data_IF_189090627728
#
_entry.id   IF_189090627728
#
_cell.length_a   1.000
_cell.length_b   1.000
_cell.length_c   1.000
_cell.angle_alpha   90.00
_cell.angle_beta   90.00
_cell.angle_gamma   90.00
#
_symmetry.space_group_name_H-M   'P 1'
#
loop_
_entity.id
_entity.type
_entity.pdbx_description
1 polymer ?
#
# COMPACT_ATOMS: atom_id res chain seq x y z
N UNK A 1 13.92 16.64 -20.82
CA UNK A 1 14.22 17.32 -19.79
C UNK A 1 15.31 16.67 -19.16
N UNK A 2 16.44 17.44 -19.40
CA UNK A 2 17.41 16.63 -18.06
C UNK A 2 17.77 16.96 -17.13
N UNK A 3 17.71 16.00 -16.32
CA UNK A 3 17.60 16.05 -14.72
C UNK A 3 18.82 16.73 -14.07
N UNK A 4 18.92 18.18 -14.08
CA UNK A 4 20.65 19.05 -13.29
C UNK A 4 21.16 18.75 -11.98
N UNK A 5 20.16 18.38 -11.27
CA UNK A 5 20.28 17.95 -9.68
C UNK A 5 20.01 17.34 -8.98
N UNK A 6 19.65 16.95 -7.60
CA UNK A 6 18.63 15.76 -7.07
C UNK A 6 19.37 16.90 -5.60
N UNK A 7 18.16 16.58 -4.51
CA UNK A 7 18.41 16.49 -2.89
C UNK A 7 17.45 15.98 -2.52
N UNK A 8 17.79 15.40 -1.10
CA UNK A 8 17.55 14.44 -0.17
C UNK A 8 17.57 15.10 0.93
N UNK A 9 15.96 15.21 1.95
CA UNK A 9 16.31 15.10 3.63
C UNK A 9 15.42 13.78 3.90
N UNK A 10 15.95 13.74 4.87
CA UNK A 10 15.00 12.63 5.65
C UNK A 10 14.33 13.11 6.84
N UNK A 11 12.79 12.88 7.19
CA UNK A 11 12.10 13.26 8.19
C UNK A 11 11.36 12.00 8.84
N UNK A 12 11.25 11.92 9.97
CA UNK A 12 10.60 11.41 11.16
C UNK A 12 9.26 11.60 11.27
N UNK A 13 8.27 11.14 11.83
CA UNK A 13 6.90 11.13 12.03
C UNK A 13 6.82 10.16 13.18
N UNK A 14 6.71 10.57 13.77
CA UNK A 14 5.86 9.88 15.48
C UNK A 14 4.09 9.30 15.60
N UNK A 15 4.77 7.86 15.95
CA UNK A 15 3.71 6.84 15.63
C UNK A 15 2.60 7.29 17.20
N UNK A 16 1.28 7.20 17.41
CA UNK A 16 0.81 7.49 18.56
C UNK A 16 1.22 6.07 19.20
N UNK A 17 1.34 4.61 18.88
CA UNK A 17 1.30 3.45 19.35
C UNK A 17 2.03 3.14 18.21
N UNK A 18 3.00 2.00 18.91
CA UNK A 18 3.77 1.03 18.36
C UNK A 18 2.93 0.32 17.25
N UNK A 19 3.13 0.15 15.42
CA UNK A 19 2.56 -0.46 14.74
C UNK A 19 3.50 -1.96 14.63
N UNK A 20 2.16 -2.82 15.19
CA UNK A 20 2.71 -4.22 15.18
C UNK A 20 1.98 -5.35 13.76
N UNK A 21 2.79 -5.61 13.36
CA UNK A 21 2.62 -6.78 12.59
C UNK A 21 3.62 -7.53 11.76
N UNK A 22 3.73 -9.09 10.78
CA UNK A 22 4.68 -9.92 10.83
C UNK A 22 6.03 -10.35 12.09
N UNK A 23 5.46 -10.05 13.19
CA UNK A 23 6.56 -10.35 14.35
C UNK A 23 7.21 -8.85 15.20
N UNK A 24 7.24 -7.98 13.98
CA UNK A 24 8.26 -6.60 14.51
C UNK A 24 7.19 -5.76 15.09
N UNK A 25 7.64 -4.56 15.17
CA UNK A 25 6.89 -3.50 15.72
C UNK A 25 7.73 -2.36 14.99
N UNK A 26 7.66 -1.46 15.23
CA UNK A 26 7.97 0.05 14.64
C UNK A 26 7.38 1.30 15.14
N UNK A 27 8.00 2.84 15.47
CA UNK A 27 7.39 3.54 16.38
C UNK A 27 7.67 4.85 15.73
N UNK A 28 8.11 4.82 15.04
CA UNK A 28 8.24 5.90 13.76
C UNK A 28 7.89 5.97 12.45
N UNK A 29 7.40 6.30 11.40
CA UNK A 29 7.73 6.35 10.25
C UNK A 29 8.45 7.31 9.48
N UNK A 30 9.43 6.70 8.92
CA UNK A 30 10.87 7.62 8.05
C UNK A 30 9.83 7.57 6.87
N UNK A 31 10.43 8.94 6.10
CA UNK A 31 9.89 9.91 5.29
C UNK A 31 11.18 10.07 4.43
N UNK A 32 11.56 9.84 3.24
CA UNK A 32 12.21 10.11 2.15
C UNK A 32 11.78 11.99 1.58
N UNK A 33 12.48 12.78 1.52
CA UNK A 33 11.92 13.94 0.44
C UNK A 33 12.85 14.14 -0.60
N UNK A 34 12.52 13.55 -2.10
CA UNK A 34 13.50 13.80 -2.88
C UNK A 34 13.04 14.69 -3.51
N UNK A 35 13.93 15.92 -3.96
CA UNK A 35 13.90 16.90 -4.67
C UNK A 35 14.65 16.68 -6.15
N UNK A 36 13.70 16.81 -7.65
CA UNK A 36 14.93 16.58 -8.59
C UNK A 36 14.32 17.95 -9.59
N UNK A 37 15.59 18.52 -10.02
CA UNK A 37 15.83 20.06 -10.93
C UNK A 37 15.97 19.83 -11.99
N UNK A 38 15.37 20.38 -12.72
CA UNK A 38 15.55 20.63 -14.41
C UNK A 38 15.76 22.15 -14.38
N UNK A 39 15.96 22.55 -16.06
CA UNK A 39 15.99 23.72 -16.43
C UNK A 39 14.94 25.00 -15.69
N UNK A 40 13.69 24.02 -16.10
CA UNK A 40 12.38 24.41 -16.19
C UNK A 40 11.55 24.45 -14.95
N UNK A 41 11.86 23.16 -14.45
CA UNK A 41 10.81 22.57 -13.44
C UNK A 41 11.63 21.96 -12.49
N UNK A 42 11.03 22.30 -10.83
CA UNK A 42 11.13 21.04 -10.02
C UNK A 42 10.32 19.97 -9.35
N UNK A 43 10.35 19.08 -9.11
CA UNK A 43 10.07 18.21 -8.82
C UNK A 43 10.14 17.32 -7.44
N UNK A 44 9.40 17.41 -6.23
CA UNK A 44 9.49 17.23 -4.70
C UNK A 44 8.46 16.17 -4.62
N UNK A 45 9.28 14.72 -4.72
CA UNK A 45 8.48 12.96 -3.88
C UNK A 45 9.14 13.26 -2.66
N UNK A 46 7.70 12.60 -2.19
CA UNK A 46 7.73 11.88 -1.30
C UNK A 46 7.69 10.46 -0.90
N UNK A 47 8.79 9.77 -0.03
CA UNK A 47 8.92 7.86 -0.12
C UNK A 47 8.42 7.80 1.55
N UNK A 48 7.58 6.68 1.79
CA UNK A 48 7.37 6.52 3.27
C UNK A 48 8.81 5.08 2.97
N UNK A 49 9.14 5.12 4.10
CA UNK A 49 10.46 3.94 4.43
C UNK A 49 9.77 2.61 5.22
N UNK A 50 9.12 1.61 4.18
CA UNK A 50 8.45 0.03 5.54
C UNK A 50 9.61 -0.70 5.15
N UNK A 51 10.11 -1.18 6.15
CA UNK A 51 11.52 -1.76 5.99
C UNK A 51 10.97 -3.16 6.21
N UNK A 52 10.41 -3.54 7.77
CA UNK A 52 9.63 -4.76 8.22
C UNK A 52 8.71 -5.09 6.64
N UNK A 53 7.52 -4.34 6.36
CA UNK A 53 6.74 -4.53 5.92
C UNK A 53 8.54 -5.52 4.10
N UNK A 54 8.78 -4.35 3.67
CA UNK A 54 9.43 -5.08 1.97
C UNK A 54 10.60 -5.88 2.75
N UNK A 55 11.13 -5.70 4.08
CA UNK A 55 12.24 -6.71 3.77
C UNK A 55 12.64 -6.86 5.34
N UNK A 56 11.95 -7.99 6.24
CA UNK A 56 11.94 -8.71 7.58
C UNK A 56 13.33 -8.98 8.07
N UNK A 57 14.35 -9.38 7.15
CA UNK A 57 15.48 -9.74 7.25
C UNK A 57 16.79 -8.57 7.20
N UNK A 58 16.33 -7.52 6.86
CA UNK A 58 16.75 -6.12 6.99
C UNK A 58 16.42 -5.56 8.19
N UNK A 59 14.90 -5.71 8.66
CA UNK A 59 14.55 -5.54 10.14
C UNK A 59 15.12 -6.08 11.04
N UNK A 60 15.11 -7.18 10.85
CA UNK A 60 15.53 -8.32 11.98
C UNK A 60 17.25 -8.13 12.52
N UNK A 61 17.50 -7.37 10.96
CA UNK A 61 19.58 -7.60 11.45
C UNK A 61 19.75 -6.37 11.62
N UNK A 62 18.77 -5.45 11.78
CA UNK A 62 19.36 -3.53 12.07
C UNK A 62 18.44 -3.86 13.65
N UNK A 63 18.87 -2.54 13.97
CA UNK A 63 18.11 -1.51 14.65
C UNK A 63 16.52 -0.49 13.49
N UNK A 64 15.95 -0.68 14.33
CA UNK A 64 14.88 0.38 13.06
C UNK A 64 15.42 1.86 12.47
N UNK A 65 16.13 2.23 13.81
CA UNK A 65 16.96 3.77 13.29
C UNK A 65 18.22 3.14 11.30
N UNK A 66 18.41 2.04 12.10
CA UNK A 66 19.59 1.55 10.82
C UNK A 66 19.06 0.80 9.68
N UNK A 67 18.00 0.10 9.76
CA UNK A 67 17.15 -0.36 8.65
C UNK A 67 16.85 0.85 7.43
N UNK A 68 15.97 1.65 8.25
CA UNK A 68 15.36 2.96 7.81
C UNK A 68 17.13 3.85 7.10
N UNK A 69 18.34 3.83 7.72
CA UNK A 69 18.89 4.41 6.90
C UNK A 69 19.71 4.11 5.54
N UNK A 70 19.89 2.46 5.61
CA UNK A 70 20.01 1.72 4.37
C UNK A 70 19.07 1.76 3.61
N UNK A 71 17.59 1.94 3.87
CA UNK A 71 16.74 2.19 2.51
C UNK A 71 17.01 3.38 2.05
N UNK A 72 16.70 4.54 2.78
CA UNK A 72 16.76 5.98 2.69
C UNK A 72 18.48 6.32 1.41
N UNK A 73 19.72 5.52 2.08
CA UNK A 73 20.72 5.33 0.84
C UNK A 73 20.65 4.99 -0.19
N UNK A 74 19.80 3.57 -0.33
CA UNK A 74 19.43 3.14 -1.90
C UNK A 74 18.00 4.63 -2.40
N UNK A 75 17.16 5.09 -2.07
CA UNK A 75 16.35 6.13 -2.25
C UNK A 75 17.54 7.16 -2.92
N UNK A 76 18.31 7.98 -2.40
CA UNK A 76 19.63 8.46 -2.74
C UNK A 76 20.83 8.16 -4.17
N UNK A 77 21.18 6.86 -3.39
CA UNK A 77 21.53 6.27 -5.10
C UNK A 77 20.54 6.24 -6.09
N UNK A 78 19.67 6.40 -5.92
CA UNK A 78 18.62 6.31 -7.27
C UNK A 78 18.48 7.85 -7.77
N UNK A 79 18.20 8.73 -6.66
CA UNK A 79 18.36 9.97 -7.05
C UNK A 79 19.27 10.57 -7.80
N UNK A 80 20.61 10.09 -7.28
CA UNK A 80 21.89 10.36 -8.11
C UNK A 80 22.12 9.82 -9.10
N UNK A 81 21.65 8.99 -9.86
CA UNK A 81 21.60 7.67 -10.60
C UNK A 81 20.82 8.58 -12.22
N UNK A 82 19.91 9.73 -11.47
CA UNK A 82 19.00 10.12 -12.52
C UNK A 82 19.71 11.59 -13.22
N UNK A 83 20.80 12.43 -12.17
CA UNK A 83 21.78 13.46 -12.14
C UNK A 83 22.49 13.27 -13.90
N UNK A 84 22.51 14.08 -15.16
CA UNK A 84 22.64 14.09 -16.00
C UNK A 84 22.02 13.18 -17.35
N UNK A 85 20.98 12.58 -16.94
CA UNK A 85 19.95 11.94 -17.26
C UNK A 85 18.52 12.61 -18.05
N UNK A 86 17.81 12.11 -18.81
CA UNK A 86 16.95 12.90 -19.96
C UNK A 86 15.94 11.33 -19.85
N UNK A 87 15.46 11.05 -19.11
CA UNK A 87 14.21 9.92 -19.01
C UNK A 87 13.36 10.39 -20.17
N UNK A 88 12.46 9.42 -20.94
CA UNK A 88 11.57 9.60 -21.98
C UNK A 88 10.17 9.97 -20.94
N UNK A 89 9.97 8.80 -19.57
CA UNK A 89 8.86 9.03 -18.86
C UNK A 89 9.34 8.36 -17.36
N UNK A 90 8.55 8.93 -16.25
CA UNK A 90 8.92 8.26 -14.92
C UNK A 90 8.96 6.87 -15.29
N UNK A 91 8.35 5.81 -15.82
CA UNK A 91 7.90 4.71 -16.38
C UNK A 91 9.58 4.37 -16.36
N UNK A 92 9.96 4.76 -17.35
CA UNK A 92 11.24 4.55 -17.94
C UNK A 92 12.29 4.12 -17.28
N UNK A 93 12.30 5.78 -16.31
CA UNK A 93 13.15 5.82 -15.14
C UNK A 93 13.34 4.54 -14.04
N UNK A 94 12.03 4.54 -13.75
CA UNK A 94 12.31 3.30 -12.85
C UNK A 94 12.25 1.86 -13.45
N UNK A 95 12.06 1.66 -14.30
CA UNK A 95 12.37 0.54 -15.13
C UNK A 95 14.05 -0.12 -15.22
N UNK A 96 14.79 1.65 -15.60
CA UNK A 96 16.05 1.21 -15.72
C UNK A 96 16.46 1.74 -14.13
N UNK A 97 16.09 2.04 -13.19
CA UNK A 97 16.55 2.35 -11.59
C UNK A 97 16.55 0.86 -11.13
N UNK A 98 15.19 0.54 -10.94
CA UNK A 98 15.02 -0.84 -10.25
C UNK A 98 16.18 -1.94 -10.12
N UNK A 99 16.65 -2.04 -11.14
CA UNK A 99 17.82 -3.74 -11.25
C UNK A 99 18.92 -2.59 -10.10
N UNK A 100 19.30 -1.41 -10.93
CA UNK A 100 20.71 -0.55 -10.08
C UNK A 100 20.17 -0.49 -8.78
N UNK A 101 19.02 -0.31 -8.28
CA UNK A 101 19.14 0.20 -6.92
C UNK A 101 18.81 -0.95 -5.94
N UNK A 102 18.10 -2.19 -6.91
CA UNK A 102 18.33 -3.31 -5.65
C UNK A 102 19.41 -4.12 -6.05
N UNK A 103 20.56 -4.11 -6.84
CA UNK A 103 21.81 -4.65 -6.70
C UNK A 103 23.06 -3.61 -5.97
N UNK A 104 22.41 -2.47 -5.81
CA UNK A 104 22.96 -1.59 -4.34
C UNK A 104 22.39 -1.82 -4.07
N UNK A 105 21.39 -1.90 -3.47
CA UNK A 105 20.65 -2.31 -2.12
C UNK A 105 21.32 -3.92 -1.56
N UNK A 106 21.45 -4.67 -2.02
CA UNK A 106 22.04 -6.61 -1.77
C UNK A 106 23.51 -6.13 -1.25
N UNK A 107 24.06 -5.21 -2.24
CA UNK A 107 25.71 -4.57 -1.53
C UNK A 107 25.85 -4.17 -0.27
N UNK A 108 24.31 -2.89 -0.23
CA UNK A 108 24.67 -2.75 1.11
C UNK A 108 24.21 -3.38 2.42
N UNK A 109 23.01 -3.68 2.07
CA UNK A 109 22.44 -4.90 3.15
C UNK A 109 23.29 -5.99 3.34
N UNK A 110 23.89 -6.36 2.63
CA UNK A 110 24.85 -7.98 2.35
C UNK A 110 24.34 -9.28 2.61
N UNK A 111 22.84 -8.88 2.00
CA UNK A 111 21.62 -9.93 1.39
C UNK A 111 21.81 -10.13 0.43
N UNK A 112 21.81 -11.60 -0.43
CA UNK A 112 21.87 -12.30 -0.97
C UNK A 112 20.21 -12.00 -2.09
N UNK A 113 19.49 -12.54 -0.97
CA UNK A 113 18.17 -13.16 -1.28
C UNK A 113 17.33 -11.19 -0.57
N UNK A 114 17.85 -10.33 -0.96
CA UNK A 114 17.03 -9.29 -0.61
C UNK A 114 16.00 -8.58 -1.34
N UNK A 115 14.73 -9.09 -0.99
CA UNK A 115 13.90 -8.78 -1.53
C UNK A 115 13.65 -7.41 -2.28
N UNK A 116 12.99 -7.72 -3.30
CA UNK A 116 12.80 -6.63 -4.72
C UNK A 116 12.60 -5.61 -4.40
N UNK A 117 10.86 -5.69 -3.07
CA UNK A 117 10.11 -4.70 -2.49
C UNK A 117 11.38 -3.43 -1.49
N UNK A 118 11.91 -4.16 -1.18
CA UNK A 118 13.15 -3.21 -0.54
C UNK A 118 13.56 -2.29 -1.39
N UNK A 119 14.07 -2.47 -3.09
CA UNK A 119 14.61 -1.73 -3.68
C UNK A 119 12.77 -0.62 -4.14
N UNK A 120 12.05 -1.02 -4.43
CA UNK A 120 10.61 -0.61 -4.95
C UNK A 120 10.43 0.43 -3.57
N UNK A 121 10.31 0.28 -2.53
CA UNK A 121 9.74 0.94 -1.73
C UNK A 121 10.56 2.04 -1.44
N UNK A 122 11.84 2.09 -1.56
CA UNK A 122 13.41 3.06 -1.55
C UNK A 122 12.90 3.91 -3.17
N UNK A 123 12.35 3.25 -4.21
CA UNK A 123 12.28 4.56 -5.25
C UNK A 123 10.41 5.30 -5.29
N UNK A 124 9.79 5.00 -4.44
CA UNK A 124 8.47 5.85 -4.28
C UNK A 124 8.89 7.32 -4.40
N UNK A 125 9.94 7.93 -3.17
CA UNK A 125 9.82 9.75 -3.56
C UNK A 125 10.58 9.80 -4.71
N UNK A 126 11.66 8.76 -5.52
CA UNK A 126 12.16 9.41 -6.44
C UNK A 126 10.92 9.38 -7.38
N UNK A 127 9.99 7.69 -8.00
CA UNK A 127 9.19 8.22 -8.89
C UNK A 127 8.09 9.16 -8.65
N UNK A 128 7.28 9.42 -7.64
CA UNK A 128 6.72 10.54 -7.16
C UNK A 128 7.43 12.23 -7.40
N UNK A 129 8.54 12.36 -7.50
CA UNK A 129 9.39 13.51 -8.04
C UNK A 129 9.08 13.60 -9.52
N UNK A 130 9.73 12.51 -10.15
CA UNK A 130 9.72 12.71 -11.63
C UNK A 130 8.02 12.24 -12.21
N UNK A 131 6.97 11.65 -11.50
CA UNK A 131 5.61 12.01 -12.05
C UNK A 131 4.86 13.39 -11.62
N UNK A 132 5.89 14.47 -11.08
CA UNK A 132 5.45 15.63 -10.89
C UNK A 132 6.62 16.69 -12.05
N UNK A 133 7.20 16.07 -12.32
CA UNK A 133 8.20 16.86 -13.34
C UNK A 133 7.39 16.75 -14.54
N UNK A 134 7.52 15.24 -14.80
CA UNK A 134 6.44 14.86 -15.97
C UNK A 134 5.16 15.56 -16.06
N UNK A 135 4.47 15.42 -15.36
CA UNK A 135 3.22 16.91 -14.99
C UNK A 135 3.58 18.21 -15.36
N UNK A 136 4.27 18.76 -15.06
CA UNK A 136 5.24 20.12 -14.76
C UNK A 136 5.36 20.43 -16.71
N UNK A 137 6.62 19.32 -17.36
CA UNK A 137 6.69 19.52 -18.16
C UNK A 137 5.43 19.26 -19.86
N UNK A 138 4.23 18.70 -19.38
CA UNK A 138 3.76 18.03 -20.07
C UNK A 138 2.28 19.10 -19.67
N UNK A 139 1.92 20.04 -18.80
CA UNK A 139 0.96 20.83 -18.00
C UNK A 139 -0.17 20.25 -18.14
N UNK A 140 0.13 18.64 -17.23
CA UNK A 140 -1.00 17.56 -17.03
C UNK A 140 -1.65 18.32 -15.26
N UNK A 141 -2.66 18.17 -15.28
CA UNK A 141 -3.53 19.24 -13.53
C UNK A 141 -4.12 17.84 -13.49
N UNK A 142 -4.59 16.79 -13.85
CA UNK A 142 -5.37 15.88 -13.28
C UNK A 142 -4.81 14.99 -13.32
N UNK A 143 -5.23 13.51 -12.41
CA UNK A 143 -5.00 12.29 -12.50
C UNK A 143 -4.94 11.41 -13.42
N UNK A 144 -6.28 11.76 -13.84
CA UNK A 144 -6.67 11.14 -15.28
C UNK A 144 -5.92 11.49 -16.35
N UNK A 145 -5.26 12.62 -16.67
CA UNK A 145 -3.77 12.75 -17.56
C UNK A 145 -2.70 12.32 -17.21
N UNK A 146 -2.38 11.82 -15.89
CA UNK A 146 -0.97 11.23 -15.87
C UNK A 146 -1.05 9.28 -16.08
N UNK A 147 -2.02 8.75 -16.10
CA UNK A 147 -2.75 7.53 -16.23
C UNK A 147 -2.17 7.17 -18.07
N UNK A 148 -1.42 6.27 -17.89
CA UNK A 148 -0.75 6.04 -19.54
C UNK A 148 -2.02 5.54 -20.43
N UNK A 149 -1.79 5.24 -21.44
CA UNK A 149 -2.65 4.93 -22.58
C UNK A 149 -3.28 3.35 -22.20
N UNK A 150 -1.94 2.35 -21.87
CA UNK A 150 -2.19 1.03 -21.72
C UNK A 150 -2.52 0.71 -20.45
N UNK A 151 -2.76 1.81 -19.66
CA UNK A 151 -3.26 1.33 -18.28
C UNK A 151 -4.83 2.17 -18.29
N UNK A 152 -5.21 2.72 -19.01
CA UNK A 152 -6.58 3.27 -18.91
C UNK A 152 -7.74 2.52 -18.59
N UNK A 153 -7.62 1.84 -19.31
CA UNK A 153 -8.94 0.33 -19.19
C UNK A 153 -8.93 -0.21 -18.34
N UNK A 154 -7.76 -0.07 -17.30
CA UNK A 154 -7.44 -0.53 -15.72
C UNK A 154 -8.72 0.23 -14.57
N UNK A 155 -7.96 1.49 -15.13
CA UNK A 155 -8.68 2.61 -13.98
C UNK A 155 -9.09 3.61 -15.01
N UNK A 156 -10.31 3.40 -15.05
CA UNK A 156 -11.52 3.74 -15.85
C UNK A 156 -12.62 3.90 -14.71
N UNK A 157 -12.49 3.65 -13.65
CA UNK A 157 -13.88 3.42 -13.17
C UNK A 157 -13.89 4.44 -12.10
N UNK A 158 -14.91 5.42 -11.44
CA UNK A 158 -14.96 6.69 -11.01
C UNK A 158 -16.11 6.11 -9.01
N UNK A 159 -14.92 5.83 -8.71
CA UNK A 159 -15.66 5.79 -7.06
C UNK A 159 -16.18 7.17 -6.47
N UNK A 160 -17.38 7.17 -6.39
CA UNK A 160 -17.68 7.97 -5.58
C UNK A 160 -17.52 7.90 -4.17
N UNK A 161 -17.40 6.78 -3.35
CA UNK A 161 -17.34 6.52 -2.12
C UNK A 161 -16.56 5.20 -2.32
N UNK A 162 -15.52 5.20 -1.23
CA UNK A 162 -14.21 4.36 -0.60
C UNK A 162 -14.72 4.39 0.06
N UNK A 163 -14.76 2.58 0.85
CA UNK A 163 -15.06 2.05 2.11
C UNK A 163 -13.73 2.24 2.88
N UNK A 164 -13.16 2.88 3.73
CA UNK A 164 -11.68 3.14 4.30
C UNK A 164 -11.58 1.94 5.11
N UNK A 165 -10.36 0.86 4.94
CA UNK A 165 -10.03 -0.14 6.02
C UNK A 165 -9.11 -0.17 6.93
N UNK A 166 -9.53 0.40 8.02
CA UNK A 166 -8.28 0.22 9.11
C UNK A 166 -7.19 -1.15 9.56
N UNK A 167 -6.50 -1.17 10.00
CA UNK A 167 -5.64 -2.47 9.47
C UNK A 167 -5.52 -3.31 10.98
N UNK A 168 -6.41 -3.78 11.74
CA UNK A 168 -6.58 -4.55 13.12
C UNK A 168 -5.11 -5.32 13.28
N UNK A 169 -4.24 -4.59 13.85
CA UNK A 169 -3.26 -5.39 14.12
C UNK A 169 -3.55 -6.68 15.60
N UNK A 170 -2.39 -7.61 16.12
CA UNK A 170 -2.54 -7.91 17.50
C UNK A 170 -2.79 -7.58 18.42
N UNK A 171 -2.39 -5.58 18.80
CA UNK A 171 -2.51 -5.15 19.78
C UNK A 171 -3.95 -4.05 19.69
N UNK A 172 -4.71 -4.32 18.64
CA UNK A 172 -5.50 -3.46 18.67
C UNK A 172 -6.62 -3.62 19.90
N UNK A 173 -7.17 -2.23 19.75
CA UNK A 173 -8.41 -2.23 21.07
C UNK A 173 -9.87 -2.87 20.68
N UNK A 174 -9.98 -3.70 20.57
CA UNK A 174 -11.30 -4.48 20.34
C UNK A 174 -12.48 -3.79 20.67
N UNK A 175 -12.39 -3.00 21.85
CA UNK A 175 -13.65 -2.20 22.26
C UNK A 175 -14.24 -1.27 21.23
N UNK A 176 -13.53 -0.83 20.24
CA UNK A 176 -13.20 0.11 19.10
C UNK A 176 -14.05 -0.82 18.27
N UNK A 177 -14.08 -2.09 17.95
CA UNK A 177 -14.51 -2.68 17.02
C UNK A 177 -16.13 -2.60 16.87
N UNK A 178 -16.73 -2.58 18.18
CA UNK A 178 -18.49 -2.54 18.09
C UNK A 178 -19.02 -1.26 17.71
N UNK A 179 -18.49 0.03 18.18
CA UNK A 179 -18.26 1.49 17.63
C UNK A 179 -18.07 1.62 15.96
N UNK A 180 -16.98 0.91 15.71
CA UNK A 180 -16.94 0.91 14.12
C UNK A 180 -17.90 0.19 13.34
N UNK A 181 -18.09 -0.91 13.73
CA UNK A 181 -19.73 -1.41 13.11
C UNK A 181 -20.53 -0.71 12.98
N UNK A 182 -21.10 -0.05 14.15
CA UNK A 182 -22.49 0.52 14.25
C UNK A 182 -22.45 1.41 13.36
N UNK A 183 -21.25 1.88 12.32
CA UNK A 183 -21.53 3.27 11.26
C UNK A 183 -21.95 2.26 9.87
N UNK A 184 -21.89 1.12 9.60
CA UNK A 184 -23.05 0.29 8.70
C UNK A 184 -21.48 0.39 7.09
N UNK A 185 -20.86 0.95 7.47
CA UNK A 185 -19.48 1.45 6.52
C UNK A 185 -17.89 0.94 6.99
N UNK A 186 -18.41 -0.51 7.98
CA UNK A 186 -16.58 -0.48 8.47
C UNK A 186 -16.47 -2.17 8.02
N UNK A 187 -14.99 -2.35 7.23
CA UNK A 187 -14.94 -3.21 6.63
C UNK A 187 -13.04 -3.63 7.46
N UNK A 188 -13.13 -4.41 8.08
CA UNK A 188 -11.65 -4.91 8.99
C UNK A 188 -10.89 -5.28 7.99
N UNK A 189 -9.87 -4.94 7.73
CA UNK A 189 -8.47 -5.70 7.46
C UNK A 189 -7.85 -5.98 8.68
N UNK A 190 -8.31 -7.41 8.93
CA UNK A 190 -7.46 -8.58 9.70
C UNK A 190 -6.30 -8.98 10.02
N UNK A 191 -5.18 -8.14 10.85
CA UNK A 191 -4.02 -9.46 10.51
C UNK A 191 -4.01 -10.66 11.41
N UNK A 192 -3.43 -11.81 10.29
CA UNK A 192 -3.70 -12.91 11.12
C UNK A 192 -2.08 -13.71 10.62
N UNK A 193 -1.83 -14.82 11.29
CA UNK A 193 -0.46 -14.95 11.19
C UNK A 193 0.59 -14.49 12.60
N UNK A 194 -0.01 -15.17 14.00
CA UNK A 194 0.32 -14.46 15.16
C UNK A 194 1.83 -15.15 15.16
N UNK A 195 2.53 -14.67 15.94
CA UNK A 195 4.13 -14.76 16.23
C UNK A 195 3.79 -16.68 17.20
N UNK A 196 4.84 -17.47 16.62
CA UNK A 196 4.90 -19.03 17.25
C UNK A 196 5.34 -19.90 16.01
N UNK A 197 4.75 -20.84 16.31
CA UNK A 197 4.93 -22.30 15.66
C UNK A 197 3.96 -22.42 14.69
N UNK A 198 3.57 -22.69 13.77
CA UNK A 198 2.66 -22.96 12.48
C UNK A 198 1.30 -23.38 13.82
N UNK A 199 1.39 -24.40 14.77
CA UNK A 199 0.41 -24.77 15.35
C UNK A 199 -0.24 -23.88 16.30
N UNK A 200 0.96 -23.23 17.08
CA UNK A 200 0.82 -22.00 17.64
C UNK A 200 -0.28 -21.34 17.38
N UNK A 201 0.57 -20.54 16.01
CA UNK A 201 -0.24 -19.53 15.04
C UNK A 201 -1.65 -19.51 14.83
N UNK A 202 -2.06 -20.58 14.34
CA UNK A 202 -3.15 -21.42 13.46
C UNK A 202 -4.25 -20.97 15.09
N UNK A 203 -3.53 -22.15 16.01
CA UNK A 203 -4.69 -22.32 17.73
C UNK A 203 -5.05 -19.95 17.50
N UNK A 204 -4.35 -19.22 17.60
CA UNK A 204 -4.08 -17.96 18.02
C UNK A 204 -4.98 -17.51 17.00
N UNK A 205 -4.92 -17.53 15.85
CA UNK A 205 -6.00 -17.16 14.53
C UNK A 205 -7.28 -17.28 15.00
N UNK A 206 -7.29 -18.70 14.98
CA UNK A 206 -8.40 -19.50 15.03
C UNK A 206 -9.04 -18.62 16.17
N UNK A 207 -8.64 -18.42 17.51
CA UNK A 207 -9.09 -17.97 19.14
C UNK A 207 -9.56 -16.61 18.41
N UNK A 208 -8.74 -15.98 17.83
CA UNK A 208 -8.73 -14.33 17.54
C UNK A 208 -10.16 -14.49 16.67
N UNK A 209 -10.27 -14.51 15.64
CA UNK A 209 -11.24 -14.96 14.54
C UNK A 209 -12.44 -15.48 15.06
N UNK A 210 -12.65 -16.44 16.10
CA UNK A 210 -13.89 -16.83 16.55
C UNK A 210 -14.39 -15.04 17.94
N UNK A 211 -13.61 -14.82 18.45
CA UNK A 211 -13.94 -13.55 19.26
C UNK A 211 -14.26 -12.40 18.24
N UNK A 212 -14.26 -12.06 17.06
CA UNK A 212 -13.97 -10.93 16.67
C UNK A 212 -15.20 -11.62 15.73
N UNK A 213 -15.61 -12.37 15.66
CA UNK A 213 -16.67 -12.80 14.69
C UNK A 213 -17.90 -13.02 15.33
N UNK A 214 -17.79 -13.48 16.88
CA UNK A 214 -18.96 -13.28 17.70
C UNK A 214 -19.60 -11.83 18.15
N UNK A 215 -18.40 -11.05 18.25
CA UNK A 215 -18.91 -9.35 18.56
C UNK A 215 -19.11 -8.75 17.20
N UNK A 216 -18.75 -8.99 16.21
CA UNK A 216 -19.28 -8.07 14.77
C UNK A 216 -19.83 -8.86 13.85
N UNK A 217 -19.99 -10.55 13.38
CA UNK A 217 -20.20 -10.54 12.68
C UNK A 217 -21.57 -10.50 12.17
N UNK A 218 -22.44 -10.21 13.05
CA UNK A 218 -24.32 -9.65 12.78
C UNK A 218 -24.09 -8.10 12.33
N UNK A 219 -23.15 -7.39 12.30
CA UNK A 219 -23.20 -6.06 11.89
C UNK A 219 -23.53 -5.78 10.52
N UNK A 220 -24.47 -4.94 9.95
CA UNK A 220 -24.82 -4.56 8.96
C UNK A 220 -23.53 -3.77 7.90
N UNK A 221 -23.97 -3.76 6.56
CA UNK A 221 -23.11 -3.10 5.88
C UNK A 221 -23.72 -2.63 4.47
N UNK A 222 -23.34 -1.80 4.30
CA UNK A 222 -23.96 -0.86 3.22
C UNK A 222 -23.20 -1.16 1.82
N UNK A 223 -22.23 -1.67 1.53
CA UNK A 223 -20.95 -1.46 0.87
C UNK A 223 -20.86 -3.13 0.41
N UNK A 224 -21.72 -4.10 0.84
CA UNK A 224 -21.56 -5.16 0.48
C UNK A 224 -23.03 -5.45 -0.15
N UNK A 225 -23.20 -6.35 -1.33
CA UNK A 225 -24.23 -6.95 -2.09
C UNK A 225 -25.39 -7.55 -0.96
N UNK A 226 -25.12 -7.97 -0.44
CA UNK A 226 -25.87 -9.01 0.77
C UNK A 226 -26.18 -8.06 1.92
N UNK A 227 -25.88 -7.35 2.51
CA UNK A 227 -25.84 -6.53 3.51
C UNK A 227 -25.10 -6.63 4.39
N UNK A 228 -24.41 -7.97 4.81
CA UNK A 228 -23.29 -7.86 5.69
C UNK A 228 -22.07 -7.86 5.84
N UNK A 229 -21.99 -7.43 6.87
CA UNK A 229 -20.26 -7.25 7.21
C UNK A 229 -19.43 -8.25 6.33
N UNK A 230 -17.98 -8.12 5.48
CA UNK A 230 -17.41 -8.48 4.87
C UNK A 230 -15.72 -8.73 5.58
N UNK A 231 -15.20 -9.62 5.80
CA UNK A 231 -13.80 -9.38 6.16
C UNK A 231 -12.63 -9.73 5.07
N UNK A 232 -11.93 -8.77 5.43
CA UNK A 232 -10.22 -8.87 5.14
C UNK A 232 -9.17 -9.38 6.06
N UNK A 233 -8.98 -10.71 5.45
CA UNK A 233 -7.76 -11.03 6.39
C UNK A 233 -6.63 -11.19 5.48
N UNK A 234 -5.47 -10.56 6.29
CA UNK A 234 -3.86 -10.29 5.92
C UNK A 234 -3.07 -11.23 6.79
N UNK A 235 -1.92 -11.93 6.09
CA UNK A 235 -1.45 -12.87 6.78
C UNK A 235 -0.16 -12.73 6.34
N UNK A 236 0.45 -11.51 5.81
CA UNK A 236 1.64 -11.28 5.47
C UNK A 236 2.61 -12.45 5.39
N UNK A 237 2.25 -13.64 4.47
CA UNK A 237 2.98 -14.20 4.23
C UNK A 237 3.53 -15.52 5.21
N UNK A 238 2.87 -15.51 6.08
CA UNK A 238 3.27 -16.33 7.31
C UNK A 238 2.73 -17.75 7.76
N UNK A 239 1.93 -18.28 6.70
CA UNK A 239 1.42 -19.61 6.43
C UNK A 239 2.09 -20.54 5.38
N UNK A 240 2.62 -21.39 6.25
CA UNK A 240 4.08 -22.28 5.67
C UNK A 240 3.58 -23.19 4.26
N UNK A 241 2.22 -23.42 4.69
CA UNK A 241 1.91 -24.52 3.73
C UNK A 241 0.03 -24.58 3.03
N UNK A 242 -0.39 -24.88 2.35
CA UNK A 242 -1.92 -25.25 2.03
C UNK A 242 -2.72 -25.75 2.96
N UNK A 243 -2.35 -26.71 3.42
CA UNK A 243 -2.98 -27.67 5.08
C UNK A 243 -3.17 -26.94 5.58
N UNK A 244 -2.08 -25.88 6.50
CA UNK A 244 -2.57 -25.02 7.33
C UNK A 244 -3.56 -23.87 6.83
N UNK A 245 -3.62 -23.29 6.55
CA UNK A 245 -4.69 -22.26 5.46
C UNK A 245 -5.72 -23.33 5.96
N UNK A 246 -6.26 -24.28 4.69
CA UNK A 246 -7.22 -24.97 4.96
C UNK A 246 -8.05 -25.35 6.19
N UNK A 247 -7.07 -25.68 7.31
CA UNK A 247 -7.53 -26.19 9.00
C UNK A 247 -7.87 -24.67 8.97
N UNK A 248 -7.17 -23.12 8.90
CA UNK A 248 -8.02 -22.07 9.39
C UNK A 248 -9.04 -22.30 8.24
N UNK A 249 -10.05 -22.65 7.32
CA UNK A 249 -10.65 -22.02 6.41
C UNK A 249 -11.71 -22.85 7.23
N UNK A 250 -11.48 -24.07 7.25
CA UNK A 250 -12.34 -25.21 7.81
C UNK A 250 -12.64 -24.70 9.32
N UNK A 251 -11.94 -24.26 10.07
CA UNK A 251 -12.20 -23.36 11.49
C UNK A 251 -13.55 -21.92 10.84
N UNK A 252 -13.23 -21.56 9.86
CA UNK A 252 -13.96 -20.22 9.64
C UNK A 252 -15.30 -20.66 9.09
N UNK A 253 -15.81 -21.87 8.60
CA UNK A 253 -16.99 -22.33 7.96
C UNK A 253 -17.46 -22.93 9.40
N UNK A 254 -17.03 -23.50 10.11
CA UNK A 254 -17.28 -24.23 11.53
C UNK A 254 -18.17 -22.61 12.19
N UNK A 255 -17.48 -22.44 12.28
CA UNK A 255 -18.09 -20.76 12.94
C UNK A 255 -19.05 -19.68 12.58
N UNK A 256 -19.11 -19.97 10.72
CA UNK A 256 -19.91 -19.33 10.24
C UNK A 256 -19.48 -18.42 9.19
N UNK A 257 -18.47 -17.72 9.90
CA UNK A 257 -17.25 -16.94 9.28
C UNK A 257 -17.41 -16.95 7.38
N UNK A 258 -16.99 -17.83 6.91
CA UNK A 258 -16.40 -18.15 5.58
C UNK A 258 -16.71 -17.66 4.75
N UNK A 259 -18.15 -17.69 4.59
CA UNK A 259 -19.35 -16.24 3.20
C UNK A 259 -18.80 -14.97 3.63
N UNK A 260 -18.42 -14.59 4.69
CA UNK A 260 -17.93 -13.31 5.26
C UNK A 260 -16.75 -12.65 4.71
N UNK A 261 -15.93 -13.61 4.61
CA UNK A 261 -14.38 -13.25 3.69
C UNK A 261 -13.93 -13.02 2.39
N UNK A 262 -14.11 -11.61 2.57
CA UNK A 262 -13.90 -10.81 1.39
C UNK A 262 -12.69 -11.45 0.62
N UNK A 263 -11.70 -12.08 0.80
CA UNK A 263 -10.00 -12.19 0.61
C UNK A 263 -9.12 -12.44 1.88
N UNK A 264 -7.96 -13.30 1.36
CA UNK A 264 -7.43 -13.55 2.22
C UNK A 264 -5.79 -12.87 1.19
N UNK A 265 -5.66 -12.10 1.67
CA UNK A 265 -4.15 -11.33 1.42
C UNK A 265 -2.58 -11.81 1.80
N UNK A 266 -2.42 -12.46 0.47
CA UNK A 266 -0.39 -12.95 0.51
C UNK A 266 -0.53 -14.11 1.73
N UNK A 267 -0.77 -15.16 2.04
CA UNK A 267 -1.13 -16.35 2.59
C UNK A 267 0.32 -16.93 3.13
N UNK A 268 1.23 -16.73 1.78
CA UNK A 268 2.14 -17.95 2.08
C UNK A 268 3.47 -17.01 1.97
N UNK A 269 4.81 -17.73 1.93
CA UNK A 269 5.87 -16.30 2.00
C UNK A 269 5.92 -16.66 0.45
N UNK A 270 6.36 -15.32 -0.24
CA UNK A 270 6.94 -15.02 -1.59
C UNK A 270 7.60 -15.84 -2.54
N UNK A 271 8.30 -16.59 -2.01
CA UNK A 271 8.85 -18.30 -2.90
C UNK A 271 8.33 -19.50 -2.37
N UNK A 272 7.20 -19.20 -2.03
CA UNK A 272 6.16 -20.34 -1.93
C UNK A 272 5.28 -20.31 -3.50
N UNK A 273 5.23 -21.80 -3.84
CA UNK A 273 5.06 -21.85 -5.38
C UNK A 273 3.67 -22.41 -5.45
N UNK A 274 2.77 -22.56 -4.23
CA UNK A 274 1.57 -23.70 -4.11
C UNK A 274 0.50 -23.00 -5.09
N UNK A 275 -0.43 -23.55 -5.77
CA UNK A 275 -1.47 -23.04 -6.28
C UNK A 275 -2.73 -23.20 -5.04
N UNK A 276 -3.34 -22.19 -5.51
CA UNK A 276 -4.80 -21.36 -4.43
C UNK A 276 -6.00 -21.61 -4.82
N UNK A 277 -6.05 -22.04 -6.45
CA UNK A 277 -7.47 -21.56 -7.27
C UNK A 277 -8.57 -22.76 -6.71
N UNK A 278 -8.17 -23.81 -5.99
CA UNK A 278 -9.16 -24.40 -5.50
C UNK A 278 -9.19 -23.81 -3.65
N UNK A 279 -9.14 -22.97 -3.36
CA UNK A 279 -9.56 -22.43 -2.27
C UNK A 279 -10.41 -21.54 -2.56
N UNK A 280 -11.91 -22.21 -1.13
CA UNK A 280 -13.13 -21.13 -1.03
C UNK A 280 -13.17 -19.90 -1.20
N UNK A 281 -12.01 -18.94 -0.97
CA UNK A 281 -11.99 -17.59 -0.33
C UNK A 281 -11.08 -17.46 -1.68
N UNK A 282 -11.08 -15.56 -2.04
CA UNK A 282 -10.42 -15.39 -2.95
C UNK A 282 -9.18 -14.97 -2.29
N UNK A 283 -7.92 -15.14 -2.99
CA UNK A 283 -6.37 -15.21 -2.54
C UNK A 283 -5.86 -13.81 -3.27
N UNK A 284 -5.68 -13.21 -2.21
CA UNK A 284 -4.89 -11.74 -2.81
C UNK A 284 -3.13 -11.67 -3.01
N UNK A 285 -2.40 -11.51 -4.05
CA UNK A 285 -1.33 -11.08 -3.86
C UNK A 285 -0.85 -9.82 -3.31
N UNK A 286 0.22 -9.63 -2.84
CA UNK A 286 0.81 -7.84 -2.09
C UNK A 286 2.29 -8.08 -1.98
N UNK A 287 2.94 -9.05 -1.57
CA UNK A 287 4.36 -8.82 -0.92
C UNK A 287 5.16 -9.11 -2.08
N UNK A 288 4.54 -10.60 -2.86
CA UNK A 288 4.78 -10.70 -3.71
C UNK A 288 5.04 -10.37 -5.24
N UNK A 289 4.08 -9.20 -5.56
CA UNK A 289 4.33 -8.49 -6.64
C UNK A 289 4.82 -7.46 -6.68
N UNK A 290 6.17 -7.73 -7.82
CA UNK A 290 7.16 -6.62 -7.72
C UNK A 290 7.18 -5.81 -9.15
N UNK A 291 6.60 -6.77 -10.18
CA UNK A 291 6.60 -6.42 -11.30
C UNK A 291 5.08 -7.29 -12.10
N UNK A 292 5.06 -6.70 -13.71
CA UNK A 292 4.13 -7.74 -14.47
C UNK A 292 4.11 -8.91 -14.35
N UNK A 293 5.13 -9.59 -14.26
CA UNK A 293 5.89 -11.15 -14.63
C UNK A 293 5.12 -11.41 -13.31
N UNK A 294 5.35 -10.89 -12.18
CA UNK A 294 4.78 -11.50 -10.83
C UNK A 294 3.39 -11.65 -10.68
N UNK A 295 2.66 -10.82 -11.36
CA UNK A 295 1.29 -10.35 -11.90
C UNK A 295 0.97 -11.92 -12.56
N UNK A 296 1.26 -12.26 -13.22
CA UNK A 296 1.35 -12.92 -14.79
C UNK A 296 1.37 -14.52 -13.52
N UNK A 297 2.40 -14.93 -12.94
CA UNK A 297 2.54 -15.66 -12.22
C UNK A 297 1.91 -16.10 -11.13
N UNK A 298 0.84 -15.00 -10.15
CA UNK A 298 0.46 -15.37 -9.24
C UNK A 298 -0.96 -15.28 -9.76
N UNK A 299 -1.09 -14.82 -10.89
CA UNK A 299 -2.75 -15.61 -11.09
C UNK A 299 -2.70 -16.63 -12.21
N UNK A 300 -1.74 -17.08 -12.56
CA UNK A 300 -0.95 -18.18 -12.98
C UNK A 300 -1.51 -19.80 -11.81
N UNK A 301 -1.11 -19.19 -10.45
CA UNK A 301 -1.03 -19.86 -9.41
C UNK A 301 -2.61 -19.72 -8.60
N UNK A 302 -3.45 -19.34 -9.30
CA UNK A 302 -5.03 -19.27 -8.93
C UNK A 302 -5.07 -18.17 -8.06
N UNK A 303 -4.20 -16.88 -8.15
CA UNK A 303 -4.41 -15.57 -7.07
C UNK A 303 -5.40 -14.71 -8.23
N UNK A 304 -6.57 -14.61 -6.93
CA UNK A 304 -8.08 -14.10 -7.70
C UNK A 304 -8.24 -12.38 -7.37
N UNK A 305 -6.73 -11.92 -7.05
CA UNK A 305 -6.49 -10.36 -6.79
C UNK A 305 -5.43 -9.65 -6.63
N UNK A 306 -5.02 -8.70 -7.01
CA UNK A 306 -3.75 -7.90 -6.84
C UNK A 306 -3.77 -6.47 -5.93
N UNK A 307 -3.39 -6.91 -5.16
CA UNK A 307 -3.02 -5.41 -4.43
C UNK A 307 -1.77 -4.52 -4.57
N UNK A 308 -2.47 -3.58 -5.08
CA UNK A 308 -1.30 -2.19 -5.61
C UNK A 308 -1.07 -1.43 -4.46
N UNK A 309 0.05 -0.77 -4.08
CA UNK A 309 1.10 0.00 -3.88
C UNK A 309 1.38 1.19 -4.10
N UNK A 310 0.72 2.07 -4.81
CA UNK A 310 1.17 3.44 -5.31
C UNK A 310 2.38 3.96 -4.34
N UNK A 311 2.10 4.18 -3.25
CA UNK A 311 2.55 4.94 -1.98
C UNK A 311 4.06 3.84 -1.52
N UNK A 312 3.72 2.43 -1.93
CA UNK A 312 4.82 1.46 -1.59
C UNK A 312 5.63 0.92 -2.40
N UNK A 313 5.33 0.52 -3.73
CA UNK A 313 5.38 -0.09 -4.74
C UNK A 313 6.02 0.98 -6.12
N UNK A 314 6.00 2.21 -5.85
CA UNK A 314 5.96 3.26 -7.03
C UNK A 314 4.12 3.55 -8.04
N UNK A 315 3.99 4.47 -8.36
CA UNK A 315 3.25 4.46 -9.52
C UNK A 315 3.16 4.39 -10.63
N UNK A 316 4.66 4.15 -11.21
CA UNK A 316 4.88 3.90 -12.25
C UNK A 316 4.66 2.15 -12.63
N UNK A 317 5.39 1.50 -11.53
CA UNK A 317 5.02 0.19 -11.03
C UNK A 317 3.31 -0.20 -10.69
N UNK A 318 2.24 0.50 -10.23
CA UNK A 318 1.42 0.29 -9.92
C UNK A 318 0.93 0.17 -11.65
N UNK A 319 0.95 1.44 -12.04
CA UNK A 319 0.23 1.28 -13.65
C UNK A 319 0.09 0.54 -14.20
N UNK A 320 1.67 -0.24 -14.42
CA UNK A 320 1.55 -1.76 -15.47
C UNK A 320 1.52 -3.02 -14.46
N UNK A 321 1.37 -2.77 -13.18
CA UNK A 321 0.60 -4.17 -12.63
C UNK A 321 -1.03 -3.99 -12.80
N UNK A 322 -1.42 -2.97 -12.49
CA UNK A 322 -2.78 -2.42 -12.78
C UNK A 322 -3.26 -3.09 -14.33
N UNK A 323 -2.43 -2.87 -15.66
CA UNK A 323 -3.17 -3.25 -16.59
C UNK A 323 -2.29 -4.74 -16.94
N UNK A 324 -1.39 -4.92 -16.37
CA UNK A 324 -1.49 -6.65 -16.33
C UNK A 324 -2.50 -7.63 -15.52
N UNK A 325 -2.95 -7.09 -14.52
CA UNK A 325 -3.91 -7.49 -13.79
C UNK A 325 -5.88 -7.89 -14.39
N UNK A 326 -5.87 -5.72 -15.15
CA UNK A 326 -6.55 -6.39 -15.85
C UNK A 326 -6.94 -6.97 -17.14
N UNK A 327 -5.52 -7.13 -17.72
CA UNK A 327 -5.53 -8.16 -19.25
C UNK A 327 -6.04 -9.41 -18.86
N UNK A 328 -5.93 -9.66 -18.09
CA UNK A 328 -6.58 -10.84 -17.21
C UNK A 328 -7.85 -11.26 -16.69
N UNK A 329 -8.28 -9.85 -16.45
CA UNK A 329 -9.92 -10.27 -15.67
C UNK A 329 -10.03 -10.88 -14.12
N UNK A 330 -8.54 -10.01 -13.93
CA UNK A 330 -8.26 -10.18 -12.09
C UNK A 330 -8.66 -8.40 -11.88
N UNK A 331 -9.33 -8.72 -10.44
CA UNK A 331 -9.85 -7.33 -9.62
C UNK A 331 -7.91 -7.10 -8.97
N UNK A 332 -8.30 -5.43 -9.05
CA UNK A 332 -6.88 -4.94 -8.13
C UNK A 332 -7.46 -4.24 -7.43
N UNK A 333 -6.70 -4.13 -6.15
CA UNK A 333 -7.30 -3.13 -4.98
C UNK A 333 -6.12 -2.20 -4.47
N UNK A 334 -6.06 -1.29 -3.90
CA UNK A 334 -5.22 -0.70 -3.11
C UNK A 334 -4.97 -0.61 -1.51
N UNK A 335 -3.96 -0.97 -1.20
CA UNK A 335 -3.49 -1.45 0.01
C UNK A 335 -2.50 -0.33 0.42
N UNK A 336 -2.42 0.08 1.99
CA UNK A 336 -1.46 1.03 2.63
C UNK A 336 -0.06 0.72 2.49
N UNK A 337 0.78 1.28 3.03
CA UNK A 337 1.84 1.40 3.58
C UNK A 337 2.07 2.49 4.94
N UNK A 338 1.65 3.00 5.69
CA UNK A 338 1.40 4.13 6.73
C UNK A 338 1.64 4.77 6.18
N UNK A 339 0.96 5.65 5.20
CA UNK A 339 0.51 6.80 3.78
C UNK A 339 0.43 7.88 5.41
N UNK A 340 0.96 9.61 5.07
CA UNK A 340 1.24 10.43 5.41
C UNK A 340 0.22 10.89 4.80
N UNK A 341 -0.37 12.26 4.69
CA UNK A 341 -1.63 13.03 3.68
C UNK A 341 -0.84 13.43 2.39
N UNK A 342 0.81 13.73 2.21
CA UNK A 342 1.18 13.87 1.27
C UNK A 342 1.18 12.53 0.02
N UNK A 343 1.44 11.20 0.83
CA UNK A 343 1.39 10.24 0.44
C UNK A 343 -0.13 9.27 -0.23
N UNK A 344 -1.10 9.80 0.84
CA UNK A 344 -2.28 8.89 1.12
C UNK A 344 -3.03 9.84 -0.58
N UNK A 345 -2.83 10.86 -1.10
CA UNK A 345 -3.22 11.46 -2.54
C UNK A 345 -2.95 9.91 -3.80
N UNK A 346 -1.42 9.67 -3.57
CA UNK A 346 -1.19 9.14 -4.85
C UNK A 346 -2.49 7.18 -4.46
N UNK A 347 -2.06 6.96 -3.48
CA UNK A 347 -3.25 5.65 -3.49
C UNK A 347 -4.57 5.77 -3.77
N UNK A 348 -4.64 6.89 -3.18
CA UNK A 348 -6.42 7.50 -3.34
C UNK A 348 -6.64 7.82 -4.30
N UNK A 349 -5.66 8.21 -5.80
CA UNK A 349 -6.31 8.54 -6.89
C UNK A 349 -6.60 6.83 -7.73
N UNK A 350 -5.84 6.34 -7.01
CA UNK A 350 -5.95 4.84 -8.22
C UNK A 350 -7.07 3.83 -7.76
N UNK A 351 -6.95 4.06 -6.59
CA UNK A 351 -8.19 3.51 -5.55
C UNK A 351 -9.61 3.80 -6.25
N UNK A 352 -10.03 5.30 -6.40
CA UNK A 352 -10.93 5.73 -6.86
C UNK A 352 -10.87 5.41 -8.09
N UNK A 353 -10.14 4.51 -8.75
CA UNK A 353 -10.29 4.52 -10.37
C UNK A 353 -10.31 3.16 -11.08
N UNK A 354 -10.39 2.02 -9.68
CA UNK A 354 -10.10 0.89 -9.74
C UNK A 354 -11.68 0.06 -9.43
N UNK A 355 -12.39 -0.91 -10.00
CA UNK A 355 -13.68 -0.94 -10.23
C UNK A 355 -13.84 -2.20 -8.59
N UNK A 356 -14.60 -1.47 -8.35
CA UNK A 356 -15.07 -2.39 -7.17
C UNK A 356 -15.02 -4.28 -6.98
N UNK A 357 -15.00 -4.78 -5.73
CA UNK A 357 -14.27 -6.10 -5.83
C UNK A 357 -15.54 -7.13 -6.20
N UNK A 358 -15.46 -8.27 -6.47
CA UNK A 358 -17.08 -9.17 -6.30
C UNK A 358 -17.40 -9.07 -5.11
N UNK A 359 -18.82 -8.84 -5.10
CA UNK A 359 -19.81 -9.01 -3.34
C UNK A 359 -19.72 -7.51 -2.98
N UNK A 360 -19.29 -6.44 -2.94
CA UNK A 360 -19.25 -5.03 -3.11
C UNK A 360 -19.78 -3.64 -3.98
N UNK A 361 -20.84 -2.85 -3.76
CA UNK A 361 -20.78 -1.75 -4.27
C UNK A 361 -20.54 -1.09 -4.41
N UNK A 362 -19.17 -0.78 -3.98
CA UNK A 362 -18.38 0.22 -3.97
C UNK A 362 -16.76 0.16 -3.68
N UNK A 363 -15.49 0.67 -3.98
CA UNK A 363 -14.32 0.40 -3.91
C UNK A 363 -13.86 0.56 -2.66
N UNK A 364 -12.73 0.18 -2.05
CA UNK A 364 -11.81 0.17 -1.03
C UNK A 364 -10.63 0.48 -1.35
N UNK A 365 -10.16 1.44 -0.05
CA UNK A 365 -8.66 1.36 0.35
C UNK A 365 -8.19 1.54 1.85
N UNK A 366 -7.08 0.88 1.93
CA UNK A 366 -6.79 0.28 3.21
C UNK A 366 -6.06 1.93 3.67
N UNK A 367 -6.09 2.61 4.79
CA UNK A 367 -5.52 3.86 5.74
C UNK A 367 -5.20 4.10 7.25
N UNK A 368 -4.38 3.30 7.40
CA UNK A 368 -4.10 3.22 8.55
C UNK A 368 -3.20 4.85 9.18
N UNK A 369 -2.87 5.48 8.22
CA UNK A 369 -2.02 6.61 8.93
C UNK A 369 -3.20 7.64 9.73
N UNK A 370 -4.57 7.49 9.50
CA UNK A 370 -4.83 8.48 10.44
C UNK A 370 -5.20 8.65 11.70
N UNK A 371 -5.72 7.15 11.99
CA UNK A 371 -5.28 6.96 13.60
C UNK A 371 -4.23 6.50 14.06
N UNK A 372 -2.83 6.05 13.10
CA UNK A 372 -1.64 6.02 13.56
C UNK A 372 -0.44 7.26 13.53
N UNK A 373 -0.72 8.37 12.86
CA UNK A 373 0.28 9.36 13.69
C UNK A 373 0.14 10.33 14.24
N UNK A 374 1.18 11.01 15.23
CA UNK A 374 0.67 11.67 16.18
C UNK A 374 0.15 13.32 16.36
N UNK A 375 0.67 13.44 15.32
CA UNK A 375 0.78 15.20 14.22
C UNK A 375 -0.30 14.94 12.98
N UNK A 376 -0.94 13.79 12.89
CA UNK A 376 -1.77 13.70 11.77
C UNK A 376 -2.79 15.11 11.33
N UNK A 377 -3.23 15.93 12.62
CA UNK A 377 -4.25 16.82 12.55
C UNK A 377 -3.49 17.88 11.65
N UNK A 378 -2.14 18.13 11.92
CA UNK A 378 -1.22 18.80 11.35
C UNK A 378 -0.74 19.18 10.18
N UNK A 379 -0.27 17.79 9.70
CA UNK A 379 0.00 17.10 8.42
C UNK A 379 -1.25 17.29 7.62
N UNK A 380 -2.45 17.23 8.00
CA UNK A 380 -3.28 16.90 7.10
C UNK A 380 -4.06 18.69 6.72
N UNK A 381 -3.69 19.49 7.97
CA UNK A 381 -3.53 21.43 7.62
C UNK A 381 -2.76 21.80 6.61
N UNK A 382 -1.34 21.44 6.85
CA UNK A 382 0.06 21.64 5.81
C UNK A 382 -0.57 20.90 4.46
N UNK A 383 -1.23 20.13 4.11
CA UNK A 383 -1.10 19.66 3.18
C UNK A 383 -2.54 20.54 2.14
N UNK A 384 -1.64 20.50 0.95
CA UNK A 384 -2.70 21.28 -0.65
C UNK A 384 -3.82 21.12 -0.45
N UNK A 385 -4.75 20.15 -0.09
CA UNK A 385 -5.95 19.60 0.27
C UNK A 385 -6.71 20.30 1.40
N UNK A 386 -5.65 20.42 2.20
CA UNK A 386 -6.82 21.19 3.37
C UNK A 386 -8.05 21.02 3.94
N UNK A 387 -9.09 20.70 4.67
CA UNK A 387 -10.10 20.55 4.72
C UNK A 387 -10.95 19.24 4.25
N UNK A 388 -10.43 18.50 2.93
CA UNK A 388 -11.65 17.23 2.21
C UNK A 388 -11.30 16.15 3.16
N UNK A 389 -12.78 15.40 2.69
CA UNK A 389 -13.43 15.06 3.78
C UNK A 389 -11.96 13.34 4.25
N UNK A 390 -11.18 13.11 3.04
CA UNK A 390 -10.44 12.03 2.95
C UNK A 390 -9.04 11.96 3.89
N UNK A 391 -8.73 13.43 4.57
CA UNK A 391 -8.15 13.99 5.63
C UNK A 391 -8.57 13.70 6.87
N UNK A 392 -9.74 13.25 7.41
CA UNK A 392 -10.55 13.19 8.37
C UNK A 392 -10.18 12.22 9.30
N UNK A 393 -10.38 12.34 10.92
CA UNK A 393 -9.96 11.25 11.20
C UNK A 393 -11.09 10.74 11.60
N UNK A 394 -12.12 11.02 11.59
CA UNK A 394 -13.64 10.21 12.07
C UNK A 394 -14.18 9.82 10.81
N UNK A 395 -13.73 9.08 10.03
CA UNK A 395 -14.32 8.54 8.85
C UNK A 395 -14.08 6.99 8.53
N UNK A 396 -15.22 6.02 8.58
CA UNK A 396 -14.81 4.83 7.83
C UNK A 396 -14.95 4.71 6.22
N UNK A 397 -15.40 6.39 5.83
CA UNK A 397 -15.19 6.13 4.09
C UNK A 397 -14.77 7.49 3.92
N UNK A 398 -14.28 7.21 2.59
CA UNK A 398 -13.55 8.48 1.52
C UNK A 398 -14.64 9.05 1.07
N UNK A 399 -15.22 9.40 0.50
CA UNK A 399 -16.39 10.70 0.13
C UNK A 399 -15.19 11.13 -1.33
N UNK A 400 -15.24 11.11 -2.35
CA UNK A 400 -15.15 11.53 -3.41
C UNK A 400 -15.97 11.88 -4.61
N UNK A 401 -16.08 13.29 -4.63
CA UNK A 401 -16.79 14.16 -5.41
C UNK A 401 -16.43 14.30 -6.90
N UNK A 402 -17.26 15.28 -7.60
CA UNK A 402 -16.89 15.29 -8.92
C UNK A 402 -15.01 16.10 -8.79
N UNK A 403 -15.32 16.63 -7.90
CA UNK A 403 -13.96 17.98 -7.91
C UNK A 403 -12.54 17.19 -7.37
N UNK A 404 -12.78 15.94 -6.80
CA UNK A 404 -11.46 15.35 -6.72
C UNK A 404 -11.48 14.34 -7.86
N UNK A 405 -12.03 14.19 -8.91
CA UNK A 405 -11.81 13.50 -10.54
C UNK A 405 -11.91 14.37 -11.31
N UNK A 406 -11.76 15.38 -11.32
CA UNK A 406 -11.39 16.54 -12.05
C UNK A 406 -9.89 17.35 -11.29
N UNK A 407 -9.62 16.64 -10.49
CA UNK A 407 -8.14 17.29 -9.99
C UNK A 407 -6.85 15.87 -9.89
N UNK A 408 -5.92 15.86 -8.80
CA UNK A 408 -5.10 15.27 -8.62
C UNK A 408 -4.90 15.32 -6.91
N UNK A 409 -5.57 15.25 -6.17
CA UNK A 409 -5.92 15.35 -4.62
C UNK A 409 -4.50 15.55 -4.31
N UNK A 410 -4.11 17.13 -4.63
CA UNK A 410 -2.94 17.32 -3.72
C UNK A 410 -1.26 16.59 -4.49
N UNK A 411 -1.31 16.03 -5.34
CA UNK A 411 0.17 15.14 -5.49
C UNK A 411 0.52 15.69 -6.41
N UNK A 412 0.07 16.64 -7.28
CA UNK A 412 1.37 17.59 -8.34
C UNK A 412 1.74 19.11 -7.28
N UNK A 413 1.00 19.17 -6.15
CA UNK A 413 1.54 20.35 -5.33
C UNK A 413 3.37 19.94 -4.72
N UNK A 414 3.73 20.87 -4.35
CA UNK A 414 4.47 20.87 -3.42
C UNK A 414 4.35 20.18 -2.13
N UNK A 415 4.99 19.21 -1.61
CA UNK A 415 4.24 18.30 -0.30
C UNK A 415 4.66 19.10 1.06
N UNK A 416 3.90 19.91 1.31
CA UNK A 416 4.02 20.40 2.71
C UNK A 416 3.90 19.51 3.61
N UNK A 417 4.64 19.27 4.88
CA UNK A 417 5.67 20.18 4.92
C UNK A 417 7.08 19.89 4.23
N UNK A 418 7.07 18.46 4.02
CA UNK A 418 8.65 18.17 3.42
C UNK A 418 9.10 18.72 2.16
N UNK A 419 8.60 19.81 1.38
CA UNK A 419 9.61 20.32 0.43
C UNK A 419 10.59 21.80 1.12
N UNK A 420 10.15 22.28 2.41
CA UNK A 420 10.99 22.64 2.87
C UNK A 420 12.56 22.36 3.26
N UNK A 421 12.82 21.45 3.77
CA UNK A 421 14.01 20.69 3.69
C UNK A 421 14.57 20.56 2.69
N UNK A 422 14.42 20.66 1.29
CA UNK A 422 14.99 20.00 -0.02
C UNK A 422 15.05 21.04 -1.16
N UNK A 423 14.05 22.48 -0.51
CA UNK A 423 13.81 23.50 -1.40
C UNK A 423 15.16 24.71 -1.49
N UNK A 424 15.91 24.57 -0.57
CA UNK A 424 17.05 25.44 -0.35
C UNK A 424 17.79 25.81 -1.44
#
# INVERSE_FOLDING_TARGET
MTIQSCDLDIVREPLLRPFAFKGGAFTEKWLTAVCLRTAEATGIGVGGLAILWSDPAVFGAHTETGGNLLMALVTEFAAQALVGTSPASPMEAVQTLLPQAHEYARNLTRLPELRRTFALNALVGVDNALWQLHAARHGLTTFNQLVPDFAKDALCARQHRLVRLPAITYSFDDARLAVLAESGCFLPKIKIGHPGTQEEMLARDCARLTELHAQVGCAPADYSDDGRLLYYLDANGRYESGDTLRRLLDHLDRIGMLDQILLIEEPFPEENQSEVGDLPVMIAADESLHDVDDVRRRIGQGYGAMTLKAAGKTLSMTFAMAAAAHARGVPALVADSGCVPALLGWNLNVAARLPSLPGMSCGILESNGLESYRNWAELAHAHATCGAHFLSRDTTTFELGDAFHAGHAGILDPPKPYAAGVSA
#
